data_IF_271320323481
#
_entry.id   IF_271320323481
#
_cell.length_a   1.000
_cell.length_b   1.000
_cell.length_c   1.000
_cell.angle_alpha   90.00
_cell.angle_beta   90.00
_cell.angle_gamma   90.00
#
_symmetry.space_group_name_H-M   'P 1'
#
loop_
_entity.id
_entity.type
_entity.pdbx_description
1 polymer ?
#
# COMPACT_ATOMS: atom_id res chain seq x y z
N UNK A 1 -7.66 -19.64 -42.17
CA UNK A 1 -6.34 -20.24 -41.99
C UNK A 1 -5.37 -19.19 -41.25
N UNK A 2 -4.90 -18.56 -41.93
CA UNK A 2 -3.84 -17.68 -41.60
C UNK A 2 -3.66 -17.10 -40.11
N UNK A 3 -4.93 -16.08 -39.82
CA UNK A 3 -5.61 -15.57 -39.14
C UNK A 3 -5.40 -16.34 -37.57
N UNK A 4 -5.40 -17.46 -37.81
CA UNK A 4 -5.43 -18.88 -37.01
C UNK A 4 -4.12 -18.99 -36.24
N UNK A 5 -3.37 -19.32 -37.38
CA UNK A 5 -1.91 -19.92 -37.07
C UNK A 5 -1.19 -18.32 -36.20
N UNK A 6 -1.67 -16.88 -36.85
CA UNK A 6 -0.72 -15.65 -36.19
C UNK A 6 -1.81 -15.88 -34.92
N UNK A 7 -2.44 -15.83 -34.31
CA UNK A 7 -3.41 -15.87 -32.97
C UNK A 7 -2.57 -17.24 -32.28
N UNK A 8 -2.25 -18.22 -32.88
CA UNK A 8 -1.51 -19.15 -32.40
C UNK A 8 -0.13 -18.72 -31.63
N UNK A 9 0.37 -18.20 -32.95
CA UNK A 9 1.68 -17.95 -32.02
C UNK A 9 1.97 -16.66 -31.06
N UNK A 10 1.49 -15.90 -31.74
CA UNK A 10 0.70 -14.84 -30.24
C UNK A 10 0.12 -15.34 -29.25
N UNK A 11 -0.42 -16.19 -28.96
CA UNK A 11 -0.94 -17.04 -27.63
C UNK A 11 0.23 -17.35 -26.81
N UNK A 12 0.71 -18.15 -28.03
CA UNK A 12 2.35 -19.12 -27.28
C UNK A 12 3.24 -18.34 -26.63
N UNK A 13 3.60 -16.85 -27.65
CA UNK A 13 4.41 -15.86 -27.26
C UNK A 13 4.02 -15.59 -25.53
N UNK A 14 2.86 -14.94 -25.39
CA UNK A 14 2.28 -14.26 -24.12
C UNK A 14 2.33 -15.25 -22.78
N UNK A 15 1.83 -16.30 -23.20
CA UNK A 15 1.50 -17.78 -22.30
C UNK A 15 2.97 -18.08 -21.85
N UNK A 16 3.80 -18.27 -22.70
CA UNK A 16 5.26 -19.10 -23.05
C UNK A 16 4.92 -20.57 -22.57
N UNK A 17 3.64 -21.01 -23.08
CA UNK A 17 3.28 -22.10 -23.52
C UNK A 17 2.89 -22.56 -24.90
N UNK A 18 3.40 -24.05 -25.19
CA UNK A 18 2.86 -24.53 -26.45
C UNK A 18 2.23 -26.17 -26.31
N UNK A 19 1.45 -26.20 -27.30
CA UNK A 19 0.90 -27.71 -27.55
C UNK A 19 1.54 -28.61 -28.29
N UNK A 20 2.72 -28.05 -28.52
CA UNK A 20 4.14 -28.98 -29.72
C UNK A 20 4.82 -29.67 -28.77
N UNK A 21 4.88 -30.94 -28.55
CA UNK A 21 5.54 -31.80 -27.99
C UNK A 21 7.59 -31.81 -28.17
N UNK A 22 7.72 -30.66 -29.55
CA UNK A 22 9.09 -30.45 -29.58
C UNK A 22 9.73 -28.97 -29.55
N UNK A 23 8.40 -28.36 -28.71
CA UNK A 23 8.62 -26.80 -27.85
C UNK A 23 9.99 -27.32 -27.50
N UNK A 24 11.39 -25.92 -27.27
CA UNK A 24 11.92 -25.72 -27.02
C UNK A 24 11.78 -24.14 -25.91
N UNK A 25 12.42 -24.29 -25.01
CA UNK A 25 12.81 -23.11 -23.71
C UNK A 25 12.48 -21.94 -24.97
N UNK A 26 12.36 -20.45 -24.77
CA UNK A 26 11.48 -20.58 -23.43
C UNK A 26 9.90 -20.85 -23.44
N UNK A 27 9.45 -21.76 -24.16
CA UNK A 27 8.18 -22.09 -24.22
C UNK A 27 7.97 -23.83 -23.23
N UNK A 28 7.09 -24.04 -22.92
CA UNK A 28 6.66 -24.73 -21.88
C UNK A 28 6.01 -25.66 -22.46
N UNK A 29 5.94 -26.57 -22.61
CA UNK A 29 4.88 -27.84 -23.24
C UNK A 29 4.18 -28.34 -21.79
N UNK A 30 2.52 -28.24 -22.48
CA UNK A 30 1.65 -28.29 -21.91
C UNK A 30 1.31 -29.71 -21.87
N UNK A 31 1.61 -30.87 -21.55
CA UNK A 31 1.54 -32.00 -21.43
C UNK A 31 0.01 -32.80 -21.12
N UNK A 32 -0.77 -32.49 -19.85
CA UNK A 32 -1.65 -32.63 -19.72
C UNK A 32 -3.04 -32.53 -20.47
N UNK A 33 -2.63 -30.69 -21.23
CA UNK A 33 -3.63 -30.39 -21.81
C UNK A 33 -3.76 -30.82 -22.96
N UNK A 34 -2.46 -31.37 -23.47
CA UNK A 34 -2.84 -31.88 -24.77
C UNK A 34 -2.92 -32.70 -24.93
N UNK A 35 -2.72 -34.23 -23.39
CA UNK A 35 -3.15 -35.42 -23.33
C UNK A 35 -4.85 -35.27 -23.00
N UNK A 36 -5.73 -34.52 -22.76
CA UNK A 36 -6.57 -34.06 -22.27
C UNK A 36 -7.44 -34.17 -23.90
N UNK A 37 -6.97 -33.01 -24.34
CA UNK A 37 -7.12 -32.30 -25.85
C UNK A 37 -7.40 -33.64 -26.72
N UNK A 38 -6.36 -34.37 -26.83
CA UNK A 38 -6.09 -36.12 -27.39
C UNK A 38 -7.50 -36.79 -27.27
N UNK A 39 -8.10 -36.82 -26.47
CA UNK A 39 -8.81 -37.45 -25.28
C UNK A 39 -10.71 -37.19 -25.85
N UNK A 40 -10.39 -35.67 -25.78
CA UNK A 40 -11.56 -35.30 -26.64
C UNK A 40 -11.77 -34.97 -27.89
N UNK A 41 -10.76 -35.40 -29.03
CA UNK A 41 -10.84 -35.50 -30.50
C UNK A 41 -10.59 -36.82 -30.99
N UNK A 42 -11.86 -37.50 -30.92
CA UNK A 42 -12.43 -39.08 -31.26
C UNK A 42 -12.13 -38.65 -32.53
N UNK A 43 -11.66 -37.81 -33.55
CA UNK A 43 -12.06 -37.83 -34.87
C UNK A 43 -10.16 -37.20 -35.63
N UNK A 44 -9.33 -36.95 -35.44
CA UNK A 44 -8.09 -36.92 -35.73
C UNK A 44 -6.97 -36.72 -34.92
N UNK A 45 -6.40 -37.91 -34.45
CA UNK A 45 -5.46 -37.98 -33.17
C UNK A 45 -4.25 -36.98 -34.12
N UNK A 46 -3.69 -37.20 -35.32
CA UNK A 46 -2.73 -36.32 -35.72
C UNK A 46 -2.96 -34.85 -36.00
N UNK A 47 -3.97 -34.31 -35.88
CA UNK A 47 -4.56 -32.87 -35.68
C UNK A 47 -3.71 -32.24 -34.95
N UNK A 48 -2.75 -31.35 -35.49
CA UNK A 48 -2.20 -30.25 -34.63
C UNK A 48 -3.07 -28.89 -33.68
N UNK A 49 -3.31 -29.56 -32.65
CA UNK A 49 -3.77 -28.42 -32.20
C UNK A 49 -3.36 -27.18 -32.30
N UNK A 50 -3.93 -26.09 -32.23
CA UNK A 50 -3.64 -24.84 -32.40
C UNK A 50 -4.38 -23.80 -31.04
N UNK A 51 -3.39 -22.96 -30.49
CA UNK A 51 -4.13 -22.35 -29.80
C UNK A 51 -5.21 -20.82 -30.20
N UNK A 52 -6.74 -21.26 -29.60
CA UNK A 52 -7.19 -20.21 -29.71
C UNK A 52 -7.77 -19.38 -28.84
N UNK A 53 -8.82 -18.34 -28.55
CA UNK A 53 -9.37 -17.60 -27.46
C UNK A 53 -9.87 -18.39 -26.41
N UNK A 54 -10.48 -19.55 -26.70
CA UNK A 54 -11.15 -20.42 -25.90
C UNK A 54 -10.27 -21.61 -24.83
N UNK A 55 -9.39 -21.79 -25.46
CA UNK A 55 -7.99 -22.94 -24.44
C UNK A 55 -7.53 -21.46 -23.63
N UNK A 56 -7.34 -20.30 -23.62
CA UNK A 56 -6.61 -19.51 -22.71
C UNK A 56 -6.84 -19.85 -21.31
N UNK A 57 -7.64 -19.71 -20.86
CA UNK A 57 -8.83 -20.34 -19.82
C UNK A 57 -7.90 -22.32 -19.39
N UNK A 58 -7.77 -22.88 -19.88
CA UNK A 58 -7.18 -24.04 -19.91
C UNK A 58 -5.76 -24.20 -19.68
N UNK A 59 -5.31 -23.34 -20.98
CA UNK A 59 -3.33 -23.21 -20.70
C UNK A 59 -3.21 -22.52 -19.01
N UNK A 60 -3.73 -21.38 -19.11
CA UNK A 60 -3.25 -20.96 -17.38
C UNK A 60 -3.91 -22.02 -16.61
N UNK A 61 -4.80 -22.45 -16.13
CA UNK A 61 -5.02 -23.96 -15.73
C UNK A 61 -4.08 -24.63 -15.37
N UNK A 62 -3.49 -25.36 -16.71
CA UNK A 62 -2.57 -26.57 -16.76
C UNK A 62 -1.40 -26.11 -16.15
N UNK A 63 -0.98 -25.10 -16.77
CA UNK A 63 0.42 -24.25 -16.60
C UNK A 63 0.87 -23.88 -15.21
N UNK A 64 -0.58 -23.43 -14.72
CA UNK A 64 -0.18 -23.16 -12.77
C UNK A 64 -0.41 -24.24 -11.82
N UNK A 65 -0.84 -25.83 -12.49
CA UNK A 65 -1.11 -26.77 -12.11
C UNK A 65 0.14 -27.66 -11.96
N UNK A 66 1.28 -26.69 -12.78
CA UNK A 66 2.70 -27.64 -12.86
C UNK A 66 3.10 -26.94 -11.64
N UNK A 67 2.85 -26.11 -11.16
CA UNK A 67 3.63 -25.37 -9.95
C UNK A 67 4.66 -24.51 -9.83
N UNK A 68 5.70 -24.22 -9.69
CA UNK A 68 7.13 -23.42 -10.03
C UNK A 68 7.48 -24.22 -11.48
N UNK A 69 8.13 -23.68 -12.59
CA UNK A 69 8.93 -24.44 -13.60
C UNK A 69 9.80 -23.17 -13.73
N UNK A 70 11.35 -23.84 -13.62
CA UNK A 70 12.66 -23.30 -13.46
C UNK A 70 12.49 -22.63 -12.46
N UNK A 71 12.57 -21.05 -12.36
CA UNK A 71 12.86 -20.31 -11.10
C UNK A 71 11.64 -19.14 -11.16
N UNK A 72 10.91 -19.69 -12.18
CA UNK A 72 9.48 -18.30 -12.07
C UNK A 72 8.30 -19.05 -11.13
N UNK A 73 8.17 -18.30 -10.06
CA UNK A 73 6.85 -18.76 -9.30
C UNK A 73 5.75 -18.98 -9.94
N UNK A 74 4.64 -19.20 -9.78
CA UNK A 74 3.15 -19.20 -10.44
C UNK A 74 2.92 -17.75 -10.90
N UNK A 75 3.15 -16.81 -9.32
CA UNK A 75 2.35 -15.53 -9.93
C UNK A 75 3.50 -14.29 -10.34
N UNK A 76 4.43 -15.23 -10.37
CA UNK A 76 5.69 -13.93 -11.67
C UNK A 76 5.12 -14.58 -12.68
N UNK A 77 4.91 -15.94 -13.13
CA UNK A 77 4.01 -16.32 -14.04
C UNK A 77 2.72 -15.55 -15.28
N UNK A 78 2.50 -15.35 -13.84
CA UNK A 78 0.91 -14.83 -14.20
C UNK A 78 0.98 -13.28 -14.28
N UNK A 79 2.12 -12.76 -13.42
CA UNK A 79 2.60 -10.99 -13.90
C UNK A 79 2.96 -10.64 -15.26
N UNK A 80 4.12 -12.12 -15.75
CA UNK A 80 4.51 -11.45 -16.75
C UNK A 80 3.96 -12.37 -18.13
N UNK A 81 3.15 -12.90 -17.80
CA UNK A 81 1.82 -13.08 -19.11
C UNK A 81 1.19 -11.77 -19.11
N UNK A 82 0.38 -10.97 -18.06
CA UNK A 82 0.18 -10.11 -18.52
C UNK A 82 0.75 -9.12 -18.88
N UNK A 83 1.95 -8.80 -18.88
CA UNK A 83 3.11 -7.69 -19.01
C UNK A 83 3.35 -7.57 -20.48
N UNK A 84 3.86 -9.31 -21.01
CA UNK A 84 3.83 -9.70 -22.74
C UNK A 84 2.19 -9.53 -22.90
N UNK A 85 1.18 -9.63 -22.71
CA UNK A 85 -0.32 -9.28 -23.37
C UNK A 85 -0.12 -7.67 -23.41
N UNK A 86 0.01 -6.96 -22.33
CA UNK A 86 0.16 -5.55 -22.64
C UNK A 86 0.78 -4.89 -23.92
N UNK A 87 2.16 -5.40 -23.89
CA UNK A 87 3.26 -5.24 -24.29
C UNK A 87 3.15 -5.47 -26.16
N UNK A 88 2.67 -6.89 -26.19
CA UNK A 88 2.50 -7.40 -28.05
C UNK A 88 0.87 -6.77 -28.15
N UNK A 89 -0.47 -6.45 -27.39
CA UNK A 89 -1.37 -5.55 -27.93
C UNK A 89 -1.26 -3.92 -28.53
N UNK A 90 0.15 -3.47 -27.86
CA UNK A 90 0.76 -2.18 -28.03
C UNK A 90 1.77 -2.27 -29.12
N UNK A 91 2.01 -3.69 -29.63
CA UNK A 91 2.77 -3.44 -31.29
C UNK A 91 2.04 -4.26 -32.09
N UNK A 92 0.75 -3.94 -32.18
CA UNK A 92 -0.56 -4.49 -33.13
C UNK A 92 -0.60 -3.69 -34.52
N UNK A 93 -0.14 -3.62 -35.79
CA UNK A 93 0.31 -3.25 -36.74
C UNK A 93 -1.74 -2.86 -37.46
N UNK A 94 -1.84 -1.58 -37.46
CA UNK A 94 -2.65 -1.10 -38.19
C UNK A 94 -3.35 -1.14 -39.34
N UNK A 95 -2.38 -2.25 -40.04
CA UNK A 95 -2.23 -2.59 -41.61
C UNK A 95 -3.39 -4.15 -41.54
N UNK A 96 -3.49 -4.89 -40.81
CA UNK A 96 -4.11 -5.96 -40.78
C UNK A 96 -5.42 -5.81 -39.47
N UNK A 97 -6.78 -4.71 -40.05
CA UNK A 97 -7.46 -4.71 -39.16
C UNK A 97 -8.28 -5.47 -38.42
N UNK A 98 -8.61 -6.88 -39.16
CA UNK A 98 -9.81 -7.68 -38.63
C UNK A 98 -8.44 -8.81 -37.76
N UNK A 99 -7.37 -8.93 -38.29
CA UNK A 99 -6.27 -9.46 -37.25
C UNK A 99 -6.43 -8.91 -35.95
N UNK A 100 -6.25 -7.06 -36.30
CA UNK A 100 -5.66 -6.83 -34.63
C UNK A 100 -6.38 -6.51 -33.69
N UNK A 101 -8.17 -6.66 -34.65
CA UNK A 101 -9.07 -6.06 -33.57
C UNK A 101 -9.34 -7.65 -32.80
N UNK A 102 -9.11 -8.57 -33.38
CA UNK A 102 -9.79 -9.79 -32.76
C UNK A 102 -8.24 -10.28 -32.05
N UNK A 103 -7.01 -9.89 -31.86
CA UNK A 103 -6.01 -10.43 -31.21
C UNK A 103 -6.22 -9.37 -29.93
N UNK A 104 -6.51 -7.72 -29.96
CA UNK A 104 -7.08 -6.73 -29.09
C UNK A 104 -7.76 -7.17 -28.38
N UNK A 105 -8.92 -8.15 -28.50
CA UNK A 105 -9.99 -8.57 -28.16
C UNK A 105 -9.55 -9.58 -27.29
N UNK A 106 -8.66 -10.62 -27.81
CA UNK A 106 -8.21 -11.70 -27.00
C UNK A 106 -7.26 -11.57 -26.08
N UNK A 107 -6.61 -10.38 -26.17
CA UNK A 107 -5.39 -10.14 -25.26
C UNK A 107 -6.36 -9.09 -24.12
N UNK A 108 -7.17 -8.39 -24.40
CA UNK A 108 -8.36 -8.18 -22.94
C UNK A 108 -8.60 -9.44 -22.33
N UNK A 109 -9.47 -10.09 -22.78
CA UNK A 109 -9.99 -11.22 -22.30
C UNK A 109 -8.60 -12.06 -21.38
N UNK A 110 -7.50 -12.42 -21.96
CA UNK A 110 -6.49 -12.93 -21.23
C UNK A 110 -6.24 -11.87 -20.22
N UNK A 111 -5.98 -11.07 -20.00
CA UNK A 111 -5.86 -10.01 -18.85
C UNK A 111 -6.70 -10.19 -18.17
N UNK A 112 -7.92 -10.20 -18.09
CA UNK A 112 -9.00 -10.32 -17.44
C UNK A 112 -8.87 -11.49 -16.71
N UNK A 113 -8.55 -12.45 -17.01
CA UNK A 113 -8.56 -13.95 -16.80
C UNK A 113 -7.06 -14.22 -16.10
N UNK A 114 -6.27 -13.30 -16.57
CA UNK A 114 -4.50 -13.63 -15.91
C UNK A 114 -4.59 -13.11 -14.47
N UNK A 115 -5.87 -12.16 -14.23
CA UNK A 115 -5.99 -11.00 -13.23
C UNK A 115 -7.21 -11.86 -11.79
N UNK A 116 -8.20 -12.33 -12.85
CA UNK A 116 -8.77 -13.48 -11.56
C UNK A 116 -8.00 -14.12 -11.16
N UNK A 117 -7.16 -14.91 -11.82
CA UNK A 117 -6.49 -16.46 -11.26
C UNK A 117 -5.26 -16.13 -10.66
N UNK A 118 -4.81 -14.54 -10.53
CA UNK A 118 -3.69 -13.77 -9.62
C UNK A 118 -4.05 -13.65 -9.03
N UNK A 119 -5.63 -13.62 -8.27
CA UNK A 119 -6.07 -13.17 -6.32
C UNK A 119 -6.72 -14.86 -6.27
N UNK A 120 -6.98 -15.41 -7.35
CA UNK A 120 -7.42 -16.95 -6.80
C UNK A 120 -5.96 -17.36 -6.06
N UNK A 121 -4.89 -17.07 -6.85
CA UNK A 121 -3.55 -18.00 -6.38
C UNK A 121 -3.21 -16.95 -4.98
N UNK A 122 -3.48 -16.16 -4.82
CA UNK A 122 -2.94 -15.12 -3.98
C UNK A 122 -3.85 -15.57 -2.75
N UNK A 123 -5.27 -15.54 -2.69
CA UNK A 123 -6.14 -15.65 -1.85
C UNK A 123 -5.97 -16.79 -0.47
N UNK A 124 -5.98 -16.65 0.22
CA UNK A 124 -5.74 -17.56 1.94
C UNK A 124 -6.51 -18.66 1.80
N UNK A 125 -8.16 -18.67 1.29
CA UNK A 125 -9.16 -19.47 1.22
C UNK A 125 -9.26 -20.65 0.36
N UNK A 126 -8.13 -20.32 -1.02
CA UNK A 126 -8.07 -21.06 -1.67
C UNK A 126 -6.61 -21.96 -1.89
N UNK A 127 -6.31 -21.69 -0.72
CA UNK A 127 -4.65 -22.15 -0.35
C UNK A 127 -4.91 -23.51 -0.97
N UNK A 128 -3.43 -23.88 -1.60
CA UNK A 128 -3.90 -25.48 -2.01
C UNK A 128 -4.47 -25.49 -3.31
N UNK A 129 -5.04 -24.69 -4.20
CA UNK A 129 -6.13 -24.77 -5.36
C UNK A 129 -4.71 -24.75 -6.96
N UNK A 130 -3.48 -24.09 -6.57
CA UNK A 130 -2.43 -24.54 -7.40
C UNK A 130 -1.13 -24.69 -6.33
N UNK A 131 -0.33 -25.95 -7.21
CA UNK A 131 1.08 -25.59 -5.99
C UNK A 131 1.97 -24.67 -6.06
N UNK A 132 2.30 -24.13 -5.25
CA UNK A 132 3.44 -22.89 -5.00
C UNK A 132 4.20 -23.84 -3.95
N UNK A 133 6.40 -22.90 -4.08
CA UNK A 133 6.81 -23.33 -3.21
C UNK A 133 6.59 -22.89 -1.90
N UNK A 134 7.13 -23.27 -0.92
CA UNK A 134 6.58 -23.14 0.28
C UNK A 134 7.09 -21.81 0.70
N UNK A 135 7.85 -21.34 -0.19
CA UNK A 135 8.26 -19.79 0.21
C UNK A 135 7.34 -18.48 -0.18
N UNK A 136 6.57 -18.79 -1.23
CA UNK A 136 5.82 -18.08 -2.23
C UNK A 136 4.15 -18.67 -0.99
N UNK A 137 4.07 -19.37 -0.57
CA UNK A 137 2.83 -20.04 -0.10
C UNK A 137 2.79 -18.67 1.41
N UNK A 138 4.04 -19.30 2.27
CA UNK A 138 4.36 -18.43 3.47
C UNK A 138 3.55 -17.21 2.89
N UNK A 139 4.33 -16.31 2.00
CA UNK A 139 4.56 -14.92 1.33
C UNK A 139 2.84 -14.66 0.86
N UNK A 140 1.89 -15.51 0.70
CA UNK A 140 0.77 -15.45 0.53
C UNK A 140 0.51 -14.00 -0.38
N UNK A 141 -0.80 -12.95 -0.22
CA UNK A 141 -0.70 -12.01 -0.84
C UNK A 141 -0.19 -10.65 -0.88
N UNK A 142 1.37 -11.12 0.48
CA UNK A 142 2.45 -10.25 0.26
C UNK A 142 3.16 -10.55 -1.26
N UNK A 143 3.21 -11.47 -1.39
CA UNK A 143 3.70 -11.63 -2.88
C UNK A 143 3.46 -10.06 -4.08
N UNK A 144 2.51 -10.06 -3.98
CA UNK A 144 1.65 -8.33 -4.72
C UNK A 144 3.09 -7.03 -4.25
N UNK A 145 2.98 -7.33 -2.86
CA UNK A 145 3.89 -6.24 -2.25
C UNK A 145 5.26 -6.15 -3.37
N UNK A 146 6.02 -7.30 -3.41
CA UNK A 146 7.12 -7.69 -3.97
C UNK A 146 7.47 -7.13 -5.33
N UNK A 147 6.22 -7.34 -6.14
CA UNK A 147 6.45 -6.56 -7.40
C UNK A 147 6.21 -5.08 -7.10
N UNK A 148 5.31 -4.85 -5.90
CA UNK A 148 4.77 -2.71 -6.39
C UNK A 148 6.59 -2.37 -5.52
N UNK A 149 7.53 -3.32 -4.82
CA UNK A 149 8.99 -2.59 -4.18
C UNK A 149 9.94 -3.03 -4.74
N UNK A 150 9.68 -3.83 -6.41
CA UNK A 150 11.09 -4.19 -6.37
C UNK A 150 11.48 -2.96 -7.63
N UNK A 151 12.80 -2.61 -7.62
CA UNK A 151 13.12 -2.05 -8.65
C UNK A 151 14.42 -3.17 -9.94
N UNK A 152 13.88 -4.49 -9.91
CA UNK A 152 15.34 -5.34 -10.43
C UNK A 152 14.07 -5.89 -11.64
N UNK A 153 14.94 -7.02 -12.25
CA UNK A 153 14.70 -7.88 -13.33
C UNK A 153 13.47 -8.50 -12.55
N UNK A 154 14.11 -9.25 -11.36
CA UNK A 154 13.29 -10.07 -10.51
C UNK A 154 13.11 -9.79 -9.34
N UNK A 155 11.89 -10.47 -8.51
CA UNK A 155 10.30 -9.96 -9.37
C UNK A 155 10.45 -8.38 -10.20
N UNK A 156 9.61 -8.44 -11.62
CA UNK A 156 9.79 -7.38 -12.44
C UNK A 156 8.54 -6.44 -11.71
N UNK A 157 8.71 -5.20 -11.73
CA UNK A 157 7.69 -4.35 -11.66
C UNK A 157 6.36 -4.70 -12.17
N UNK A 158 5.15 -3.98 -11.07
CA UNK A 158 3.72 -4.59 -11.36
C UNK A 158 3.58 -3.75 -12.75
N UNK A 159 2.99 -4.52 -14.07
CA UNK A 159 2.67 -4.14 -15.54
C UNK A 159 1.44 -2.71 -15.00
N UNK A 160 1.34 -1.76 -16.41
CA UNK A 160 0.85 -0.87 -15.99
C UNK A 160 -0.79 -1.25 -16.02
N UNK A 161 -1.51 -0.72 -15.38
CA UNK A 161 -3.67 -1.17 -15.48
C UNK A 161 -3.05 -2.48 -14.42
N UNK A 162 -2.90 -3.65 -14.64
CA UNK A 162 -2.59 -5.10 -13.42
C UNK A 162 -3.83 -4.46 -12.25
N UNK A 163 -3.02 -3.28 -11.84
CA UNK A 163 -3.42 -2.70 -10.13
C UNK A 163 -4.96 -2.42 -10.24
N UNK A 164 -5.76 -1.49 -11.59
CA UNK A 164 -6.39 -1.29 -11.61
C UNK A 164 -7.52 -2.02 -11.53
N UNK A 165 -6.91 -3.23 -12.64
CA UNK A 165 -8.06 -4.16 -13.30
C UNK A 165 -8.17 -5.00 -12.07
N UNK A 166 -6.90 -5.27 -11.18
CA UNK A 166 -7.17 -6.22 -9.67
C UNK A 166 -8.40 -5.39 -8.93
N UNK A 167 -8.07 -4.26 -8.75
CA UNK A 167 -8.81 -3.21 -7.78
C UNK A 167 -10.55 -3.53 -7.99
N UNK A 168 -10.67 -3.70 -9.37
CA UNK A 168 -12.08 -3.60 -10.22
C UNK A 168 -12.71 -5.39 -9.87
N UNK A 169 -11.80 -6.15 -10.21
CA UNK A 169 -12.29 -7.36 -10.20
C UNK A 169 -12.67 -7.98 -8.65
N UNK A 170 -11.93 -7.69 -7.84
CA UNK A 170 -12.05 -8.28 -6.45
C UNK A 170 -12.72 -7.12 -5.56
N UNK A 171 -13.04 -5.86 -6.29
CA UNK A 171 -13.45 -4.85 -5.07
C UNK A 171 -15.10 -5.50 -3.95
N UNK A 172 -15.51 -6.51 -4.95
CA UNK A 172 -16.74 -7.30 -3.92
C UNK A 172 -16.36 -8.72 -3.51
N UNK A 173 -15.23 -9.03 -3.26
CA UNK A 173 -14.81 -10.75 -3.49
C UNK A 173 -13.47 -10.65 -2.50
N UNK A 174 -13.50 -9.53 -1.67
CA UNK A 174 -12.61 -9.69 -0.68
C UNK A 174 -11.40 -9.25 -0.84
N UNK A 175 -11.63 -7.95 -1.27
CA UNK A 175 -10.39 -7.07 -2.02
C UNK A 175 -9.37 -6.92 -0.61
N UNK A 176 -9.88 -6.75 0.56
CA UNK A 176 -9.33 -6.14 1.52
C UNK A 176 -8.55 -7.64 2.70
N UNK A 177 -8.99 -8.83 1.89
CA UNK A 177 -8.08 -10.00 2.74
C UNK A 177 -6.86 -9.92 1.54
N UNK A 178 -7.09 -9.61 0.42
CA UNK A 178 -6.06 -9.25 -0.89
C UNK A 178 -4.80 -8.14 -0.45
N UNK A 179 -5.42 -7.17 -0.25
CA UNK A 179 -4.62 -5.64 -0.47
C UNK A 179 -3.83 -5.42 1.30
N UNK A 180 -4.60 -5.80 2.20
CA UNK A 180 -4.38 -5.57 3.42
C UNK A 180 -3.09 -6.00 4.07
N UNK A 181 -2.70 -7.57 3.35
CA UNK A 181 -1.05 -7.64 3.91
C UNK A 181 0.00 -7.04 3.12
N UNK A 182 -0.63 -6.72 1.61
CA UNK A 182 0.46 -5.99 1.15
C UNK A 182 0.58 -4.38 1.28
N UNK A 183 -0.31 -3.58 2.14
CA UNK A 183 -0.63 -2.55 2.50
C UNK A 183 0.71 -2.33 3.65
N UNK A 184 0.29 -3.58 4.85
CA UNK A 184 1.31 -3.71 5.87
C UNK A 184 2.63 -3.80 5.53
N UNK A 185 2.83 -4.33 4.38
CA UNK A 185 4.14 -5.09 3.87
C UNK A 185 5.15 -3.53 3.59
N UNK A 186 4.24 -2.93 3.04
CA UNK A 186 4.90 -1.57 2.65
C UNK A 186 5.05 -0.72 3.34
N UNK A 187 4.91 -0.84 4.59
CA UNK A 187 4.38 0.02 5.71
C UNK A 187 5.87 -0.89 6.25
N UNK A 188 5.79 -2.11 6.93
CA UNK A 188 6.89 -2.32 7.35
C UNK A 188 8.50 -2.83 6.90
N UNK A 189 8.20 -2.61 4.99
CA UNK A 189 9.82 -2.34 4.70
C UNK A 189 10.24 -1.21 4.96
N UNK A 190 9.93 0.16 5.68
CA UNK A 190 10.63 1.43 6.08
C UNK A 190 10.57 1.40 7.60
N UNK A 191 10.18 0.52 8.69
CA UNK A 191 10.18 0.07 9.51
C UNK A 191 12.18 0.62 10.47
N UNK A 192 12.94 0.10 9.62
CA UNK A 192 14.31 0.40 10.18
C UNK A 192 14.73 0.61 8.94
N UNK A 193 14.67 1.74 8.41
CA UNK A 193 15.02 2.63 6.90
C UNK A 193 14.99 4.07 7.64
N UNK A 194 16.58 4.47 7.36
CA UNK A 194 17.13 5.82 7.80
C UNK A 194 16.47 6.88 6.35
N UNK A 195 17.07 8.19 6.72
CA UNK A 195 17.07 8.85 5.52
C UNK A 195 17.51 8.81 4.67
N UNK A 196 18.94 8.01 4.48
CA UNK A 196 19.94 7.76 3.67
C UNK A 196 19.50 6.16 2.66
N UNK A 197 18.13 5.46 3.53
CA UNK A 197 18.56 4.06 2.73
C UNK A 197 17.23 4.30 1.76
N UNK A 198 16.23 3.11 1.31
CA UNK A 198 15.28 3.03 0.35
C UNK A 198 13.85 3.16 0.92
N UNK A 199 13.31 4.62 1.23
CA UNK A 199 12.32 4.67 1.35
C UNK A 199 11.22 5.51 0.53
N UNK A 200 12.01 5.91 -0.77
CA UNK A 200 11.47 6.50 -1.88
C UNK A 200 10.52 5.22 -2.74
N UNK A 201 10.98 4.56 -2.41
CA UNK A 201 10.14 2.80 -2.89
C UNK A 201 9.24 2.77 -2.58
N UNK A 202 9.47 2.53 -1.13
CA UNK A 202 7.51 1.71 -0.46
C UNK A 202 7.21 3.24 -0.53
N UNK A 203 7.38 4.56 -0.45
CA UNK A 203 6.74 5.51 -0.17
C UNK A 203 5.81 6.08 -1.94
N UNK A 204 6.51 5.61 -2.70
CA UNK A 204 6.30 5.54 -4.08
C UNK A 204 4.98 4.60 -4.06
N UNK A 205 5.06 3.35 -3.74
CA UNK A 205 4.18 2.52 -3.52
C UNK A 205 2.96 2.71 -2.79
N UNK A 206 2.64 3.38 -1.58
CA UNK A 206 2.24 4.06 -1.14
C UNK A 206 0.96 4.89 -1.53
N UNK A 207 1.90 5.71 -2.24
CA UNK A 207 1.41 6.79 -2.78
C UNK A 207 0.23 6.29 -4.27
N UNK A 208 0.58 5.39 -5.03
CA UNK A 208 0.39 5.00 -5.85
C UNK A 208 -0.99 4.32 -5.43
N UNK A 209 -1.06 3.75 -4.35
CA UNK A 209 -2.10 2.76 -3.66
C UNK A 209 -3.11 4.23 -3.77
N UNK A 210 -2.38 5.06 -2.81
CA UNK A 210 -3.92 5.80 -2.40
C UNK A 210 -4.08 6.57 -3.24
N UNK A 211 -3.70 6.63 -4.66
CA UNK A 211 -4.40 7.29 -5.65
C UNK A 211 -5.81 6.58 -5.70
N UNK A 212 -6.26 5.14 -5.73
CA UNK A 212 -7.64 4.65 -6.11
C UNK A 212 -7.62 4.78 -4.77
N UNK A 213 -9.28 5.79 -5.09
CA UNK A 213 -10.40 5.62 -3.90
C UNK A 213 -10.58 4.54 -3.13
N UNK A 214 -11.03 3.48 -4.00
CA UNK A 214 -11.06 2.00 -3.40
C UNK A 214 -10.10 2.04 -2.62
N UNK A 215 -8.63 1.61 -2.87
CA UNK A 215 -7.84 1.00 -2.01
C UNK A 215 -7.18 2.46 -0.78
N UNK A 216 -7.57 3.50 -1.05
CA UNK A 216 -7.50 4.79 -0.24
C UNK A 216 -8.59 4.54 1.25
N UNK A 217 -9.96 3.87 0.89
CA UNK A 217 -11.31 3.64 1.78
C UNK A 217 -10.60 2.37 1.97
N UNK A 218 -9.32 1.36 1.36
CA UNK A 218 -9.13 0.24 2.45
C UNK A 218 -7.98 0.99 3.38
N UNK A 219 -7.08 1.76 3.27
CA UNK A 219 -5.82 2.19 3.97
C UNK A 219 -7.25 2.57 5.25
N UNK A 220 -7.45 3.51 5.04
CA UNK A 220 -8.28 4.51 6.35
C UNK A 220 -9.02 3.82 7.10
N UNK A 221 -9.41 1.87 6.68
CA UNK A 221 -10.31 1.11 7.41
C UNK A 221 -9.46 -0.33 7.91
N UNK A 222 -8.07 0.25 7.47
CA UNK A 222 -6.92 -1.11 7.85
C UNK A 222 -6.90 -0.74 9.28
N UNK A 223 -6.73 -2.40 9.92
CA UNK A 223 -6.63 -2.44 11.35
C UNK A 223 -5.72 -1.63 12.15
N UNK A 224 -4.48 -1.69 11.68
CA UNK A 224 -3.20 -0.74 11.98
C UNK A 224 -2.95 1.05 11.36
N UNK A 225 -4.30 1.13 10.91
CA UNK A 225 -4.51 2.53 10.41
C UNK A 225 -4.22 3.48 11.55
N UNK A 226 -5.33 2.96 12.59
CA UNK A 226 -5.62 4.12 13.69
C UNK A 226 -5.24 2.53 14.76
N UNK A 227 -4.08 1.90 15.51
CA UNK A 227 -3.99 0.71 16.33
C UNK A 227 -4.27 1.17 17.31
N UNK A 228 -5.35 0.30 18.20
CA UNK A 228 -5.18 0.83 19.67
C UNK A 228 -4.31 0.44 20.32
N UNK A 229 -3.45 1.28 20.80
CA UNK A 229 -2.64 1.45 21.45
C UNK A 229 -2.83 2.66 22.58
N UNK A 230 -1.55 2.59 23.84
CA UNK A 230 -1.69 2.87 24.84
C UNK A 230 -1.08 4.75 24.86
N UNK A 231 -0.15 4.75 24.07
CA UNK A 231 1.12 6.10 23.92
C UNK A 231 1.42 6.31 22.62
N UNK A 232 1.93 7.28 22.54
CA UNK A 232 2.61 7.63 21.08
C UNK A 232 4.01 6.99 20.92
N UNK A 233 4.32 6.25 21.61
CA UNK A 233 5.62 5.33 20.97
C UNK A 233 4.90 4.08 20.66
N UNK A 234 3.96 3.52 21.12
CA UNK A 234 3.07 2.32 20.30
C UNK A 234 2.59 2.76 19.23
N UNK A 235 2.10 3.91 18.77
CA UNK A 235 1.36 4.67 17.37
C UNK A 235 2.29 4.63 17.10
N UNK A 236 3.66 5.30 17.07
CA UNK A 236 4.79 5.12 16.07
C UNK A 236 4.85 3.78 15.56
N UNK A 237 5.21 3.02 16.62
CA UNK A 237 5.71 1.73 15.77
C UNK A 237 4.34 1.10 15.01
N UNK A 238 2.83 0.82 15.66
CA UNK A 238 2.22 -0.24 15.13
C UNK A 238 0.98 0.06 13.79
N UNK A 239 1.02 1.88 13.77
CA UNK A 239 0.49 2.22 12.66
C UNK A 239 0.93 2.36 11.74
N UNK A 240 0.47 1.94 10.43
CA UNK A 240 0.58 1.86 9.12
C UNK A 240 1.47 3.03 8.65
N UNK A 241 1.13 4.49 9.26
CA UNK A 241 1.97 5.77 8.85
C UNK A 241 2.98 5.64 9.85
N UNK A 242 3.21 5.44 11.19
CA UNK A 242 4.22 5.70 11.96
C UNK A 242 5.46 5.44 11.62
N UNK A 243 5.67 4.48 10.65
CA UNK A 243 7.31 4.04 10.00
C UNK A 243 7.49 4.91 9.26
N UNK A 244 7.27 5.38 7.99
CA UNK A 244 6.96 6.47 7.50
C UNK A 244 7.64 8.06 8.08
N UNK A 245 6.77 8.07 8.62
CA UNK A 245 6.68 9.48 9.62
C UNK A 245 8.13 9.23 10.45
N UNK A 246 8.15 8.53 11.11
CA UNK A 246 9.44 8.33 11.80
C UNK A 246 10.67 8.64 11.19
N UNK A 247 11.13 8.38 9.74
CA UNK A 247 12.28 8.45 9.37
C UNK A 247 12.75 9.91 9.88
N UNK A 248 14.19 9.80 10.27
CA UNK A 248 14.69 11.89 10.55
C UNK A 248 15.74 11.58 10.57
N UNK A 249 16.82 12.15 10.84
CA UNK A 249 18.09 12.35 11.06
C UNK A 249 18.24 12.80 12.78
N UNK A 250 16.91 12.65 13.21
CA UNK A 250 16.97 13.40 14.81
C UNK A 250 17.33 12.15 15.56
N UNK A 251 17.95 12.05 16.50
CA UNK A 251 17.98 10.65 17.42
C UNK A 251 17.23 10.02 18.00
N UNK A 252 17.45 8.78 18.43
CA UNK A 252 16.27 7.93 18.98
C UNK A 252 16.82 7.02 20.02
N UNK A 253 16.42 6.33 21.25
CA UNK A 253 16.93 5.70 21.71
C UNK A 253 17.01 4.14 21.08
N UNK A 254 15.99 3.57 20.00
CA UNK A 254 16.07 2.21 19.94
C UNK A 254 16.75 2.97 17.76
N UNK A 255 17.55 3.81 17.79
CA UNK A 255 18.31 3.94 16.56
C UNK A 255 16.87 4.38 15.60
N UNK A 256 17.47 4.87 14.40
CA UNK A 256 17.27 5.74 13.07
C UNK A 256 16.91 5.15 12.23
N UNK A 257 16.98 3.85 12.16
CA UNK A 257 17.39 2.78 11.04
C UNK A 257 18.61 2.72 10.00
N UNK A 258 18.72 2.25 9.33
CA UNK A 258 20.09 1.90 8.33
C UNK A 258 19.79 2.58 7.32
N UNK A 259 21.03 2.82 6.14
CA UNK A 259 22.11 2.80 6.65
C UNK A 259 22.42 4.11 7.79
N UNK A 260 23.21 4.43 8.68
CA UNK A 260 23.70 5.16 9.75
C UNK A 260 23.55 6.41 9.33
N UNK A 261 23.20 7.49 9.70
CA UNK A 261 22.93 9.04 9.45
C UNK A 261 24.51 9.10 9.87
N UNK A 262 24.42 8.86 11.72
CA UNK A 262 25.75 9.49 12.09
C UNK A 262 27.32 8.55 11.24
N UNK A 263 26.90 7.56 11.23
CA UNK A 263 28.48 6.74 10.28
C UNK A 263 29.07 7.63 9.25
N UNK A 264 27.75 7.08 8.26
CA UNK A 264 27.86 8.04 7.19
C UNK A 264 28.16 9.32 6.65
N UNK A 265 27.54 9.92 7.24
CA UNK A 265 27.62 11.43 7.06
C UNK A 265 28.33 12.26 8.15
N UNK A 266 28.43 11.78 9.64
CA UNK A 266 29.14 12.79 10.60
C UNK A 266 30.14 11.72 11.46
N UNK A 267 30.68 10.85 10.61
CA UNK A 267 32.05 10.17 11.11
C UNK A 267 32.96 10.98 11.15
N UNK A 268 33.87 11.12 12.11
CA UNK A 268 35.39 11.84 11.87
C UNK A 268 35.31 13.33 12.00
N UNK A 269 34.23 14.17 11.99
CA UNK A 269 34.22 15.49 11.92
C UNK A 269 35.86 16.38 12.05
N UNK A 270 36.59 15.93 13.06
CA UNK A 270 37.36 17.07 13.43
C UNK A 270 38.42 17.12 12.52
N UNK A 271 38.50 15.80 11.71
CA UNK A 271 39.31 15.37 10.56
C UNK A 271 38.63 15.62 8.80
N UNK A 272 37.39 16.00 8.92
CA UNK A 272 36.53 16.06 7.81
C UNK A 272 36.30 17.13 7.10
N UNK A 273 36.84 17.13 5.97
CA UNK A 273 36.57 18.86 5.27
C UNK A 273 35.43 19.38 5.39
N UNK A 274 34.97 20.69 5.60
CA UNK A 274 33.66 21.74 5.47
C UNK A 274 32.97 21.40 4.26
N UNK A 275 33.38 21.78 3.58
CA UNK A 275 32.62 20.61 2.14
C UNK A 275 31.91 19.73 2.35
N UNK A 276 32.50 18.75 2.71
CA UNK A 276 31.71 17.39 2.52
C UNK A 276 30.97 17.05 3.64
N UNK A 277 31.09 17.49 4.83
CA UNK A 277 29.76 17.66 5.88
C UNK A 277 28.71 18.57 5.34
N UNK A 278 29.03 20.09 4.85
CA UNK A 278 27.77 20.27 4.15
C UNK A 278 26.74 19.61 2.83
N UNK A 279 28.04 18.99 2.02
CA UNK A 279 27.24 18.23 1.05
C UNK A 279 26.44 17.17 2.02
N UNK A 280 26.98 16.48 2.82
CA UNK A 280 26.01 15.65 3.55
C UNK A 280 24.69 15.96 3.95
N UNK A 281 24.85 17.25 4.68
CA UNK A 281 23.73 18.06 5.01
C UNK A 281 22.54 18.46 4.17
N UNK A 282 23.02 18.58 2.90
CA UNK A 282 22.72 19.25 1.71
C UNK A 282 21.76 17.94 1.48
N UNK A 283 22.23 16.62 1.24
CA UNK A 283 21.53 15.75 1.03
C UNK A 283 20.36 14.74 1.65
N UNK A 284 20.96 14.95 2.89
CA UNK A 284 20.14 15.10 3.95
C UNK A 284 18.53 15.80 3.82
N UNK A 285 19.07 17.13 4.47
CA UNK A 285 17.73 17.73 3.79
C UNK A 285 16.91 17.58 2.11
N UNK A 286 17.42 17.14 1.40
CA UNK A 286 17.01 16.75 0.23
C UNK A 286 15.82 15.51 0.39
N UNK A 287 16.59 14.37 0.88
CA UNK A 287 15.79 13.46 1.15
C UNK A 287 14.24 13.31 2.15
N UNK A 288 14.39 14.12 3.13
CA UNK A 288 13.59 14.71 3.93
C UNK A 288 12.62 15.26 3.19
N UNK A 289 12.73 16.19 2.64
CA UNK A 289 12.16 16.86 1.57
C UNK A 289 11.43 16.47 1.04
N UNK A 290 11.82 15.48 0.28
CA UNK A 290 11.04 14.47 -0.71
C UNK A 290 10.13 13.74 0.13
N UNK A 291 10.90 12.82 1.39
CA UNK A 291 9.56 12.05 2.43
C UNK A 291 8.66 12.75 2.49
N UNK A 292 8.99 14.46 3.02
CA UNK A 292 7.35 14.82 3.23
C UNK A 292 7.19 15.16 2.10
N UNK A 293 7.54 15.26 1.02
CA UNK A 293 6.41 15.68 -0.31
C UNK A 293 5.82 14.83 -0.71
N UNK A 294 6.17 13.35 -0.52
CA UNK A 294 5.27 12.26 -0.76
C UNK A 294 4.33 12.06 0.10
N UNK A 295 4.72 11.90 1.48
CA UNK A 295 3.95 11.56 2.42
C UNK A 295 2.56 13.08 2.56
N UNK A 296 2.74 14.32 1.90
CA UNK A 296 1.84 15.10 2.02
C UNK A 296 0.71 14.75 1.07
N UNK A 297 1.66 13.97 -0.32
CA UNK A 297 0.44 13.97 -1.45
C UNK A 297 0.00 12.58 -1.29
N UNK A 298 0.20 11.20 -0.10
CA UNK A 298 -0.62 10.45 0.30
C UNK A 298 -1.45 11.14 0.97
N UNK A 299 -1.60 11.80 2.35
CA UNK A 299 -2.41 12.42 2.85
C UNK A 299 -3.32 12.88 1.66
N UNK A 300 -2.71 13.95 1.06
CA UNK A 300 -3.63 14.76 0.53
C UNK A 300 -4.51 13.87 -0.61
N UNK A 301 -4.09 12.57 -1.25
CA UNK A 301 -5.11 11.67 -1.77
C UNK A 301 -5.99 11.21 -0.93
N UNK A 302 -5.52 11.17 0.44
CA UNK A 302 -6.88 10.16 1.20
C UNK A 302 -7.54 11.41 2.02
N UNK A 303 -7.44 12.67 1.96
CA UNK A 303 -8.34 13.75 2.30
C UNK A 303 -9.62 14.14 1.37
N UNK A 304 -9.26 13.90 -0.17
CA UNK A 304 -9.89 13.87 -1.44
C UNK A 304 -10.71 12.68 -1.37
N UNK A 305 -10.09 11.49 -1.15
CA UNK A 305 -11.07 10.27 -1.25
C UNK A 305 -12.36 10.21 -0.75
N UNK A 306 -13.36 10.11 -0.99
CA UNK A 306 -14.62 9.64 -1.02
C UNK A 306 -14.50 8.99 0.58
N UNK A 307 -15.46 9.57 1.15
CA UNK A 307 -15.63 8.67 2.78
C UNK A 307 -14.07 8.43 3.71
N UNK A 308 -13.45 8.89 3.20
CA UNK A 308 -12.11 8.65 3.97
C UNK A 308 -11.72 10.40 5.27
N UNK A 309 -11.55 11.37 4.61
CA UNK A 309 -11.62 12.27 5.01
C UNK A 309 -11.70 12.86 6.65
N UNK A 310 -12.63 11.79 6.92
CA UNK A 310 -13.06 12.25 8.62
C UNK A 310 -11.45 10.91 8.98
N UNK A 311 -11.84 10.00 8.87
CA UNK A 311 -10.58 8.94 9.32
C UNK A 311 -9.16 9.55 9.19
N UNK A 312 -9.09 9.93 8.43
CA UNK A 312 -7.65 10.69 8.91
C UNK A 312 -7.71 12.17 9.01
N UNK A 313 -8.69 12.76 9.65
CA UNK A 313 -8.61 13.80 10.48
C UNK A 313 -8.80 12.79 12.11
N UNK A 314 -8.83 11.69 12.13
CA UNK A 314 -9.16 11.56 13.60
C UNK A 314 -7.52 10.72 13.31
N UNK A 315 -7.13 10.35 12.95
CA UNK A 315 -5.97 9.35 12.42
C UNK A 315 -4.73 10.93 13.17
N UNK A 316 -4.94 11.74 12.90
CA UNK A 316 -4.08 13.15 12.65
C UNK A 316 -4.50 13.65 14.67
N UNK A 317 -5.86 13.56 14.87
CA UNK A 317 -5.94 14.40 15.96
C UNK A 317 -5.65 12.87 17.74
N UNK A 318 -5.69 11.77 16.68
CA UNK A 318 -4.96 10.78 18.02
C UNK A 318 -3.71 10.44 17.76
N UNK A 319 -2.82 10.98 17.17
CA UNK A 319 -1.31 11.37 16.92
C UNK A 319 -1.10 12.34 17.96
N UNK A 320 -2.04 13.43 18.00
CA UNK A 320 -1.61 14.47 18.84
C UNK A 320 -2.04 14.33 20.16
N UNK A 321 -3.19 13.32 20.51
CA UNK A 321 -3.68 13.21 22.05
C UNK A 321 -2.65 11.92 22.68
N UNK A 322 -2.24 10.95 22.03
CA UNK A 322 -1.34 10.29 22.47
C UNK A 322 -0.10 10.64 22.96
N UNK A 323 0.06 12.00 22.26
CA UNK A 323 1.71 12.82 22.12
C UNK A 323 1.46 13.68 22.69
N UNK A 324 0.51 14.16 23.58
CA UNK A 324 0.69 15.67 24.85
C UNK A 324 1.73 15.32 25.60
N UNK A 325 1.94 14.28 26.05
CA UNK A 325 2.90 14.40 27.23
C UNK A 325 4.48 15.06 26.37
N UNK A 326 4.40 15.17 25.30
CA UNK A 326 5.62 16.08 24.49
C UNK A 326 5.81 17.68 25.66
N UNK A 327 4.37 17.87 25.80
CA UNK A 327 4.69 19.33 26.73
C UNK A 327 5.33 19.28 27.56
N UNK A 328 5.38 18.39 28.17
CA UNK A 328 6.00 18.27 30.02
C UNK A 328 7.34 18.85 29.91
N UNK A 329 7.90 19.67 30.61
CA UNK A 329 9.50 19.88 31.21
C UNK A 329 9.99 18.68 31.23
N UNK A 330 10.09 17.63 31.46
CA UNK A 330 10.52 15.98 31.39
C UNK A 330 9.64 15.03 30.69
N UNK A 331 9.44 15.04 29.47
CA UNK A 331 8.51 14.04 28.55
C UNK A 331 9.28 12.77 28.50
N UNK A 332 8.60 12.14 29.11
CA UNK A 332 9.12 10.66 28.88
C UNK A 332 9.10 10.24 27.56
N UNK A 333 10.61 10.05 26.78
CA UNK A 333 10.79 9.34 25.41
C UNK A 333 10.29 8.28 25.12
N UNK A 334 10.04 7.37 26.18
CA UNK A 334 9.44 5.97 25.78
C UNK A 334 7.65 5.82 25.71
N UNK A 335 7.12 6.81 26.06
CA UNK A 335 5.51 6.85 26.38
C UNK A 335 5.24 8.23 25.09
N UNK A 336 6.37 8.68 24.05
CA UNK A 336 5.93 9.52 23.02
C UNK A 336 6.39 9.17 21.71
N UNK A 337 6.27 9.36 20.43
CA UNK A 337 6.36 8.84 19.19
C UNK A 337 7.71 10.28 19.29
N UNK A 338 8.60 9.87 18.02
CA UNK A 338 9.90 10.22 18.49
C UNK A 338 9.69 12.10 17.76
N UNK A 339 10.91 12.39 18.04
CA UNK A 339 10.94 13.76 17.26
C UNK A 339 11.34 13.79 15.34
N UNK A 340 11.68 12.62 15.34
CA UNK A 340 11.41 12.74 13.87
C UNK A 340 9.77 12.09 13.15
N UNK A 341 9.06 11.62 13.89
CA UNK A 341 7.45 11.62 13.86
C UNK A 341 7.07 12.87 13.73
N UNK A 342 7.09 13.78 15.10
CA UNK A 342 6.51 14.75 14.96
C UNK A 342 7.41 16.28 14.18
N UNK A 343 8.53 16.13 13.26
CA UNK A 343 9.06 16.68 12.64
C UNK A 343 8.39 16.81 11.26
N UNK A 344 8.19 15.55 10.70
CA UNK A 344 7.68 15.00 9.06
C UNK A 344 6.48 15.19 9.49
N UNK A 345 5.60 14.87 10.65
CA UNK A 345 4.32 15.00 10.95
C UNK A 345 3.78 16.74 10.65
N UNK A 346 4.50 17.27 11.19
CA UNK A 346 4.13 19.04 11.20
C UNK A 346 4.22 19.74 10.16
N UNK A 347 5.49 19.17 9.29
CA UNK A 347 5.93 19.40 7.74
C UNK A 347 4.58 19.21 6.92
N UNK A 348 3.93 18.08 6.65
CA UNK A 348 2.99 17.43 6.38
C UNK A 348 1.60 18.53 6.36
N UNK A 349 1.37 18.95 7.66
CA UNK A 349 0.36 19.42 8.39
C UNK A 349 0.08 20.99 8.04
N UNK A 350 1.67 21.24 7.77
CA UNK A 350 1.92 22.71 7.21
C UNK A 350 1.43 23.15 5.76
N UNK A 351 2.50 22.23 5.06
CA UNK A 351 1.92 21.78 3.42
C UNK A 351 0.44 21.98 3.20
N UNK A 352 -0.18 20.54 3.79
CA UNK A 352 -1.75 20.77 3.96
C UNK A 352 -2.64 22.20 4.04
N UNK A 353 -2.25 23.03 4.68
CA UNK A 353 -2.89 24.49 5.24
C UNK A 353 -2.07 25.12 4.14
N UNK A 354 -0.61 25.14 3.08
CA UNK A 354 -0.30 26.20 3.03
C UNK A 354 -1.34 26.66 1.69
N UNK A 355 -2.00 25.99 1.08
CA UNK A 355 -3.10 26.56 -0.24
C UNK A 355 -4.63 27.80 0.44
N UNK A 356 -4.53 27.72 2.03
CA UNK A 356 -5.39 28.72 2.27
C UNK A 356 -4.40 29.94 3.57
N UNK A 357 -2.79 29.87 3.73
CA UNK A 357 -1.84 30.06 4.39
C UNK A 357 -1.74 31.18 3.61
N UNK A 358 -1.78 31.56 2.08
CA UNK A 358 -1.96 32.23 1.38
C UNK A 358 -1.46 33.45 1.35
N UNK A 359 -0.88 34.36 1.91
CA UNK A 359 -1.43 35.76 2.09
C UNK A 359 -1.39 36.77 0.38
N UNK A 360 -0.89 36.12 -0.45
CA UNK A 360 -1.84 36.91 -2.01
C UNK A 360 -2.78 36.35 -2.01
N UNK A 361 -3.46 35.20 -1.25
CA UNK A 361 -5.13 34.74 -1.81
C UNK A 361 -6.13 34.83 -0.34
N UNK A 362 -5.94 36.00 0.44
CA UNK A 362 -6.41 36.09 1.61
C UNK A 362 -8.22 35.88 1.37
N UNK A 363 -9.30 36.11 0.82
CA UNK A 363 -9.93 35.19 0.61
C UNK A 363 -10.35 33.73 1.28
N UNK A 364 -9.40 33.12 1.10
CA UNK A 364 -9.03 31.88 1.45
C UNK A 364 -8.67 31.28 3.02
N UNK A 365 -8.26 32.83 3.59
CA UNK A 365 -7.68 32.40 4.99
C UNK A 365 -9.19 32.70 5.68
N UNK A 366 -10.62 33.01 5.07
CA UNK A 366 -11.81 33.06 5.74
C UNK A 366 -12.29 31.85 6.01
N UNK A 367 -11.61 30.55 5.24
CA UNK A 367 -12.26 29.32 5.44
C UNK A 367 -11.56 28.78 6.65
N UNK A 368 -10.75 29.58 7.39
CA UNK A 368 -10.41 28.82 8.79
C UNK A 368 -12.05 29.45 9.41
N UNK A 369 -12.65 28.18 10.28
CA UNK A 369 -13.32 28.86 11.47
C UNK A 369 -12.91 29.30 12.64
N UNK A 370 -13.56 30.31 13.27
CA UNK A 370 -12.95 30.56 14.17
C UNK A 370 -13.29 30.30 15.72
N UNK A 371 -14.82 29.59 15.42
CA UNK A 371 -15.24 29.04 16.66
C UNK A 371 -14.82 27.85 16.43
N UNK A 372 -14.04 26.59 15.58
CA UNK A 372 -13.52 25.80 16.19
C UNK A 372 -13.03 25.29 17.44
N UNK A 373 -12.31 26.72 18.28
CA UNK A 373 -12.01 26.25 19.56
C UNK A 373 -12.77 25.80 20.24
N UNK A 374 -13.72 26.41 20.66
CA UNK A 374 -15.17 26.32 20.99
C UNK A 374 -16.36 25.27 20.47
N UNK A 375 -16.40 25.09 19.43
CA UNK A 375 -17.45 23.94 18.96
C UNK A 375 -16.92 22.66 18.50
N UNK A 376 -15.80 22.43 17.96
CA UNK A 376 -14.95 21.07 18.22
C UNK A 376 -15.00 20.48 19.35
N UNK A 377 -15.26 18.82 18.76
CA UNK A 377 -15.21 17.83 19.89
C UNK A 377 -13.46 17.25 19.21
N UNK A 378 -12.96 17.33 18.05
CA UNK A 378 -11.57 16.26 17.82
C UNK A 378 -10.58 16.34 18.60
N UNK A 379 -10.83 17.63 19.11
CA UNK A 379 -10.03 18.17 19.87
C UNK A 379 -10.13 18.46 21.24
N UNK A 380 -10.30 18.04 22.35
CA UNK A 380 -10.43 18.16 23.93
C UNK A 380 -9.14 19.29 24.47
N UNK A 381 -9.39 20.69 24.21
CA UNK A 381 -9.39 22.02 24.33
C UNK A 381 -9.34 22.55 25.72
N UNK A 382 -10.47 21.69 26.54
CA UNK A 382 -10.66 21.96 27.67
C UNK A 382 -9.84 22.55 29.06
N UNK A 383 -9.04 21.51 29.02
CA UNK A 383 -8.06 22.23 30.11
C UNK A 383 -7.08 22.66 29.54
N UNK A 384 -6.65 23.65 28.05
CA UNK A 384 -5.67 24.08 27.95
C UNK A 384 -5.70 25.72 28.50
N UNK A 385 -5.03 25.64 28.88
CA UNK A 385 -4.35 27.67 29.10
C UNK A 385 -4.83 28.22 28.27
N UNK A 386 -6.02 29.29 28.26
CA UNK A 386 -6.52 30.30 27.05
C UNK A 386 -5.27 31.68 26.97
N UNK A 387 -5.72 32.16 26.02
CA UNK A 387 -4.73 33.21 25.53
C UNK A 387 -4.76 34.77 26.30
N UNK A 388 -6.18 34.73 26.88
CA UNK A 388 -7.13 35.52 27.80
C UNK A 388 -8.16 35.54 28.26
N UNK A 389 -8.33 34.21 29.21
CA UNK A 389 -10.07 33.96 29.74
C UNK A 389 -9.43 33.16 30.94
N UNK A 390 -10.34 32.50 31.54
CA UNK A 390 -9.79 31.67 32.54
C UNK A 390 -10.89 30.52 32.20
N UNK A 391 -10.90 29.11 32.95
CA UNK A 391 -11.93 28.40 32.52
C UNK A 391 -13.49 28.30 32.68
N UNK A 392 -13.55 29.11 33.29
CA UNK A 392 -14.97 29.23 33.81
C UNK A 392 -15.39 30.46 32.71
N UNK A 393 -14.94 31.33 32.21
CA UNK A 393 -15.48 31.91 31.06
C UNK A 393 -15.50 31.25 29.36
N UNK A 394 -14.45 30.76 29.37
CA UNK A 394 -14.15 29.79 28.34
C UNK A 394 -15.45 28.95 28.56
N UNK A 395 -15.61 28.18 29.60
CA UNK A 395 -16.85 27.36 29.40
C UNK A 395 -18.01 27.79 29.03
N UNK A 396 -18.18 29.01 29.80
CA UNK A 396 -19.82 29.93 28.98
C UNK A 396 -19.85 29.95 27.81
N UNK A 397 -18.25 30.47 26.53
CA UNK A 397 -18.48 30.30 25.43
C UNK A 397 -18.87 28.71 24.80
N UNK A 398 -18.68 27.81 25.04
CA UNK A 398 -18.27 26.34 24.46
C UNK A 398 -20.49 26.30 23.99
N UNK A 399 -21.09 26.08 23.02
CA UNK A 399 -22.22 25.87 22.65
C UNK A 399 -22.57 24.58 23.46
N UNK A 400 -23.59 24.46 24.65
CA UNK A 400 -23.81 23.40 25.41
C UNK A 400 -24.32 22.17 24.40
N UNK A 401 -24.40 22.19 23.14
CA UNK A 401 -24.85 20.56 21.99
C UNK A 401 -23.40 19.94 22.12
N UNK A 402 -22.63 20.93 21.84
CA UNK A 402 -21.18 20.33 22.33
C UNK A 402 -20.53 19.55 23.37
N UNK A 403 -21.29 20.17 24.54
CA UNK A 403 -20.59 19.81 25.72
C UNK A 403 -21.27 18.55 26.00
N UNK A 404 -22.61 18.31 25.40
CA UNK A 404 -23.78 17.13 25.69
C UNK A 404 -22.86 15.63 24.95
N UNK A 405 -22.14 16.50 23.51
CA UNK A 405 -21.90 15.35 22.60
C UNK A 405 -20.04 14.88 23.31
N UNK A 406 -19.76 15.38 23.82
CA UNK A 406 -18.62 15.67 24.67
C UNK A 406 -18.83 14.44 25.42
N UNK A 407 -19.78 14.78 26.35
CA UNK A 407 -20.15 14.04 27.91
C UNK A 407 -20.64 12.18 27.12
N UNK A 408 -21.22 12.68 26.07
CA UNK A 408 -22.09 11.40 25.15
C UNK A 408 -20.39 10.19 24.67
N UNK A 409 -19.53 10.99 24.10
CA UNK A 409 -18.75 10.52 23.45
C UNK A 409 -17.11 9.73 25.23
N UNK A 410 -17.36 10.50 26.15
CA UNK A 410 -16.97 10.25 27.23
C UNK A 410 -17.52 9.18 27.91
N UNK A 411 -18.66 9.00 27.56
CA UNK A 411 -19.57 7.99 28.07
C UNK A 411 -19.50 6.66 27.10
N UNK A 412 -19.44 7.09 26.18
CA UNK A 412 -19.15 5.57 25.20
C UNK A 412 -17.52 5.12 25.63
N UNK A 413 -16.88 6.05 25.50
CA UNK A 413 -15.56 5.37 25.46
C UNK A 413 -15.32 4.82 27.09
N UNK A 414 -15.91 5.30 27.71
CA UNK A 414 -15.60 4.50 29.32
C UNK A 414 -16.71 2.81 29.65
N UNK A 415 -17.72 3.41 28.71
CA UNK A 415 -18.53 1.99 28.41
C UNK A 415 -17.76 0.96 27.24
N UNK A 416 -17.29 1.20 26.25
CA UNK A 416 -15.65 0.31 25.40
C UNK A 416 -14.31 0.14 26.48
N UNK A 417 -14.30 1.33 27.61
CA UNK A 417 -12.86 0.34 28.32
C UNK A 417 -13.54 -0.39 29.24
N UNK A 418 -14.66 -0.76 30.20
CA UNK A 418 -15.74 -1.44 30.93
C UNK A 418 -15.46 -2.77 29.72
N UNK A 419 -15.85 -2.69 28.74
CA UNK A 419 -16.37 -3.85 27.75
C UNK A 419 -15.12 -5.00 27.00
N UNK A 420 -13.98 -3.86 27.43
CA UNK A 420 -12.76 -4.47 27.17
C UNK A 420 -12.17 -4.95 28.39
N UNK A 421 -12.54 -4.37 29.45
CA UNK A 421 -12.15 -4.38 30.73
C UNK A 421 -12.49 -5.93 31.43
N UNK A 422 -14.42 -6.00 31.19
CA UNK A 422 -14.78 -7.43 31.24
C UNK A 422 -13.83 -8.23 30.10
N UNK A 423 -13.93 -8.15 29.16
CA UNK A 423 -13.69 -9.19 28.43
C UNK A 423 -11.93 -10.12 28.37
N UNK A 424 -11.31 -8.87 29.07
CA UNK A 424 -9.58 -9.30 29.47
C UNK A 424 -10.33 -10.25 30.94
N UNK A 425 -10.86 -9.59 31.36
CA UNK A 425 -11.65 -10.48 32.71
C UNK A 425 -11.81 -11.74 32.76
N UNK A 426 -12.71 -11.79 31.64
CA UNK A 426 -13.34 -13.00 31.37
C UNK A 426 -12.49 -14.19 30.87
N UNK A 427 -10.99 -13.77 30.19
CA UNK A 427 -10.40 -14.27 29.44
C UNK A 427 -9.04 -14.91 30.76
N UNK A 428 -9.10 -14.07 31.65
CA UNK A 428 -8.50 -14.64 32.53
C UNK A 428 -8.96 -15.74 33.97
N UNK A 429 -9.91 -15.59 33.77
CA UNK A 429 -11.00 -16.48 34.88
C UNK A 429 -11.09 -18.28 34.39
N UNK A 430 -10.69 -18.24 32.83
CA UNK A 430 -10.80 -19.02 31.93
C UNK A 430 -9.55 -19.72 31.70
N UNK A 431 -8.32 -19.97 32.18
CA UNK A 431 -7.26 -20.11 32.48
C UNK A 431 -6.51 -21.11 33.45
#
# INVERSE_FOLDING_TARGET
>A
MANVAKLDALLQKTFRASLDPSAQAPLVFLSSLYEELQSESAVAPDARHCMDKDMIERMVFARLSMGQVDEETPFQYLIGCYRRSYEESRKLSSRDKEFTQLATETMIAAQELLVSYSGLLLNPMMEGMFPQPPEAQRRGPAQLADHLLSDSSRPEPLPPGFLEQFVVRFQEEGLDVLLNPVITEVALSVRSVSPLGNFHRPLNALCQLSSSPIIAQLIVNHPKFMPNVLNGRAFEGESLLGPFLKISTAPDIFSNGLPSVVEQCFSNLTTRRQADVNASIATLRNNIGQLQTGLHQFFHALLKAPGCRERVLEFMALALKLNMGRAKMQAETLRNSTHGFFCNFSAVMLKLCSPFMDPTKAERIGRIDVSYATDSTRLDLAEKTKLAANSDEAASWVDKRNASRMDNLRDMQALLERQELARVGSSAEAS
#
